data_IF_870592364900
#
_entry.id   IF_870592364900
#
_cell.length_a   1.000
_cell.length_b   1.000
_cell.length_c   1.000
_cell.angle_alpha   90.00
_cell.angle_beta   90.00
_cell.angle_gamma   90.00
#
_symmetry.space_group_name_H-M   'P 1'
#
loop_
_entity.id
_entity.type
_entity.pdbx_description
1 polymer ?
#
# COMPACT_ATOMS: atom_id res chain seq x y z
N UNK A 1 33.26 -0.83 -6.53
CA UNK A 1 32.60 -1.07 -7.16
C UNK A 1 31.13 -1.84 -5.74
N UNK A 2 30.63 -0.24 -5.01
CA UNK A 2 28.99 -0.87 -4.24
C UNK A 2 28.36 0.31 -4.64
N UNK A 3 28.31 1.38 -5.31
CA UNK A 3 27.28 2.07 -5.29
C UNK A 3 26.26 1.75 -6.83
N UNK A 4 26.95 0.52 -7.53
CA UNK A 4 26.40 0.36 -8.51
C UNK A 4 24.81 -0.55 -8.67
N UNK A 5 24.59 -0.89 -7.49
CA UNK A 5 24.27 -2.41 -7.59
C UNK A 5 22.68 -1.77 -6.95
N UNK A 6 22.18 -1.06 -6.15
CA UNK A 6 21.11 -0.34 -5.59
C UNK A 6 20.64 0.07 -6.63
N UNK A 7 21.16 0.67 -7.36
CA UNK A 7 19.96 1.69 -8.68
C UNK A 7 19.47 0.56 -9.05
N UNK A 8 20.15 -0.72 -9.69
CA UNK A 8 19.89 -1.35 -10.82
C UNK A 8 18.46 -2.32 -10.20
N UNK A 9 18.17 -2.52 -8.62
CA UNK A 9 17.03 -3.38 -8.58
C UNK A 9 15.64 -1.94 -8.33
N UNK A 10 15.63 -0.91 -8.20
CA UNK A 10 14.89 0.82 -8.61
C UNK A 10 14.13 0.39 -10.02
N UNK A 11 15.18 0.33 -11.03
CA UNK A 11 15.43 0.71 -12.35
C UNK A 11 14.69 -0.64 -13.09
N UNK A 12 14.80 -1.67 -12.69
CA UNK A 12 14.10 -3.10 -13.16
C UNK A 12 12.71 -2.94 -12.76
N UNK A 13 12.43 -2.80 -11.58
CA UNK A 13 10.75 -2.34 -10.68
C UNK A 13 10.38 -1.31 -11.91
N UNK A 14 11.09 -0.63 -12.60
CA UNK A 14 10.62 0.45 -13.65
C UNK A 14 9.70 0.13 -14.57
N UNK A 15 10.85 -0.94 -15.42
CA UNK A 15 10.11 -1.53 -16.64
C UNK A 15 9.69 -2.63 -16.52
N UNK A 16 9.49 -4.02 -15.85
CA UNK A 16 7.72 -4.26 -16.38
C UNK A 16 6.88 -3.81 -15.87
N UNK A 17 6.51 -2.92 -14.91
CA UNK A 17 5.19 -2.06 -15.13
C UNK A 17 4.84 -1.04 -16.02
N UNK A 18 6.07 -0.54 -16.58
CA UNK A 18 5.50 0.27 -18.09
C UNK A 18 4.93 -0.45 -18.56
N UNK A 19 5.31 -1.86 -18.84
CA UNK A 19 4.54 -2.28 -20.11
C UNK A 19 2.99 -2.87 -19.99
N UNK A 20 2.75 -3.30 -18.68
CA UNK A 20 1.32 -3.30 -18.13
C UNK A 20 0.41 -2.05 -18.45
N UNK A 21 1.25 -0.96 -17.69
CA UNK A 21 0.29 0.54 -17.89
C UNK A 21 0.14 0.89 -19.39
N UNK A 22 1.18 0.20 -20.08
CA UNK A 22 0.83 0.37 -22.01
C UNK A 22 -0.24 0.16 -22.34
N UNK A 23 -0.16 -1.50 -21.93
CA UNK A 23 -1.87 -2.22 -22.40
C UNK A 23 -2.96 -1.61 -21.71
N UNK A 24 -3.06 -1.20 -20.18
CA UNK A 24 -4.44 -0.90 -19.68
C UNK A 24 -4.18 0.32 -20.60
N UNK A 25 -3.51 1.59 -20.40
CA UNK A 25 -3.87 2.90 -21.39
C UNK A 25 -4.54 3.08 -22.88
N UNK A 26 -4.11 1.78 -23.88
CA UNK A 26 -4.33 1.37 -25.29
C UNK A 26 -5.77 0.94 -25.27
N UNK A 27 -6.49 0.11 -24.20
CA UNK A 27 -7.91 -0.53 -24.11
C UNK A 27 -9.41 0.63 -23.96
N UNK A 28 -8.14 2.22 -23.13
CA UNK A 28 -9.46 3.27 -22.17
C UNK A 28 -9.68 4.42 -23.46
N UNK A 29 -9.04 4.19 -24.61
CA UNK A 29 -9.57 5.50 -25.83
C UNK A 29 -10.93 5.84 -26.55
N UNK A 30 -11.60 6.21 -25.82
CA UNK A 30 -13.18 7.14 -26.92
C UNK A 30 -13.26 8.11 -26.16
N UNK A 31 -13.55 9.33 -25.90
CA UNK A 31 -13.90 10.20 -24.82
C UNK A 31 -12.98 10.69 -23.80
N UNK A 32 -12.92 12.17 -23.72
CA UNK A 32 -11.86 12.20 -22.72
C UNK A 32 -12.64 12.35 -21.30
N UNK A 33 -14.25 12.13 -21.26
CA UNK A 33 -14.87 12.30 -20.21
C UNK A 33 -14.87 10.31 -19.57
N UNK A 34 -15.18 9.93 -20.73
CA UNK A 34 -15.35 8.40 -20.64
C UNK A 34 -13.76 8.21 -19.89
N UNK A 35 -12.68 8.58 -20.96
CA UNK A 35 -10.92 8.08 -20.54
C UNK A 35 -11.26 8.54 -19.03
N UNK A 36 -11.75 9.79 -18.17
CA UNK A 36 -11.04 9.94 -16.57
C UNK A 36 -11.90 8.82 -16.29
N UNK A 37 -13.17 8.60 -16.41
CA UNK A 37 -13.52 7.96 -15.27
C UNK A 37 -12.91 6.37 -15.94
N UNK A 38 -13.05 6.11 -16.25
CA UNK A 38 -12.01 4.29 -16.97
C UNK A 38 -10.87 4.51 -16.24
N UNK A 39 -9.94 5.40 -16.21
CA UNK A 39 -8.75 5.38 -15.77
C UNK A 39 -9.08 5.86 -14.23
N UNK A 40 -10.50 6.56 -13.70
CA UNK A 40 -10.07 6.42 -12.13
C UNK A 40 -10.77 5.19 -11.69
N UNK A 41 -11.32 4.62 -11.82
CA UNK A 41 -12.20 3.39 -12.01
C UNK A 41 -10.79 2.38 -11.60
N UNK A 42 -9.86 2.26 -12.82
CA UNK A 42 -8.99 0.99 -12.70
C UNK A 42 -8.13 1.34 -12.01
N UNK A 43 -7.77 2.61 -11.48
CA UNK A 43 -6.96 3.26 -10.12
C UNK A 43 -7.63 2.90 -9.24
N UNK A 44 -8.98 2.79 -9.05
CA UNK A 44 -9.43 2.39 -7.66
C UNK A 44 -9.55 0.78 -7.62
N UNK A 45 -10.04 0.05 -8.38
CA UNK A 45 -9.76 -1.31 -8.32
C UNK A 45 -8.27 -1.93 -8.22
N UNK A 46 -7.67 -1.75 -8.62
CA UNK A 46 -6.03 -1.85 -8.60
C UNK A 46 -5.55 -1.82 -7.07
N UNK A 47 -5.83 -0.45 -6.39
CA UNK A 47 -5.03 -0.49 -5.30
C UNK A 47 -6.11 -0.58 -4.11
N UNK A 48 -7.57 -1.53 -4.36
CA UNK A 48 -8.20 -1.97 -3.29
C UNK A 48 -7.49 -3.14 -3.78
N UNK A 49 -7.16 -3.65 -4.01
CA UNK A 49 -6.74 -5.04 -4.11
C UNK A 49 -5.22 -5.27 -3.29
N UNK A 50 -4.62 -4.10 -3.77
CA UNK A 50 -2.94 -3.97 -2.73
C UNK A 50 -3.50 -3.91 -1.28
N UNK A 51 -4.21 -2.64 -1.17
CA UNK A 51 -4.42 -2.61 0.10
C UNK A 51 -5.20 -3.86 1.03
N UNK A 52 -6.22 -4.73 0.43
CA UNK A 52 -6.26 -5.63 0.97
C UNK A 52 -5.43 -6.83 1.36
N UNK A 53 -4.71 -6.98 0.17
CA UNK A 53 -3.35 -7.61 0.52
C UNK A 53 -2.49 -7.19 1.49
N UNK A 54 -2.45 -5.88 1.45
CA UNK A 54 -1.35 -5.44 2.78
C UNK A 54 -1.87 -5.89 4.02
N UNK A 55 -3.03 -5.13 4.30
CA UNK A 55 -4.35 -5.50 5.23
C UNK A 55 -4.05 -6.92 5.78
N UNK A 56 -4.03 -7.91 5.19
CA UNK A 56 -3.80 -9.50 5.26
C UNK A 56 -2.38 -9.55 5.84
N UNK A 57 -1.33 -9.09 5.80
CA UNK A 57 -0.36 -9.34 6.12
C UNK A 57 -0.18 -8.77 7.64
N UNK A 58 0.03 -7.28 7.44
CA UNK A 58 -0.24 -6.04 8.86
C UNK A 58 -1.35 -7.06 9.91
N UNK A 59 -2.34 -7.64 9.48
CA UNK A 59 -3.21 -8.04 10.83
C UNK A 59 -2.57 -8.96 11.68
N UNK A 60 -2.06 -10.16 11.01
CA UNK A 60 -1.52 -10.91 12.39
C UNK A 60 -0.11 -10.70 12.44
N UNK A 61 0.66 -9.49 12.05
CA UNK A 61 1.82 -9.19 13.07
C UNK A 61 1.33 -8.20 13.88
N UNK A 62 0.00 -7.59 13.87
CA UNK A 62 -0.56 -6.55 14.42
C UNK A 62 -0.87 -7.40 15.51
N UNK A 63 -1.23 -8.56 15.67
CA UNK A 63 -2.45 -9.19 16.84
C UNK A 63 -0.69 -10.30 17.92
N UNK A 64 0.28 -10.44 16.94
CA UNK A 64 1.52 -10.87 17.61
C UNK A 64 2.79 -10.29 17.54
N UNK A 65 2.74 -9.09 17.48
CA UNK A 65 4.25 -8.29 17.28
C UNK A 65 5.57 -8.71 17.94
N UNK A 66 5.53 -9.37 18.86
CA UNK A 66 6.64 -9.95 19.84
C UNK A 66 7.05 -11.42 18.86
N UNK A 67 6.35 -12.24 18.81
CA UNK A 67 6.13 -13.55 18.22
C UNK A 67 6.55 -12.97 16.72
N UNK A 68 6.19 -12.34 15.91
CA UNK A 68 6.24 -11.86 14.52
C UNK A 68 7.43 -11.20 14.81
N UNK A 69 8.09 -10.18 15.40
CA UNK A 69 9.41 -9.70 15.42
C UNK A 69 10.76 -10.82 15.83
N UNK A 70 10.20 -11.39 16.74
CA UNK A 70 10.84 -12.58 16.95
C UNK A 70 11.53 -13.36 15.85
N UNK A 71 10.36 -13.84 15.19
CA UNK A 71 10.34 -14.61 14.24
C UNK A 71 11.18 -14.42 12.86
N UNK A 72 11.10 -12.95 12.79
CA UNK A 72 12.12 -12.36 11.72
C UNK A 72 13.42 -11.85 12.09
N UNK A 73 13.36 -11.51 13.07
CA UNK A 73 15.13 -10.82 13.23
C UNK A 73 15.78 -12.17 14.09
N UNK A 74 15.31 -13.41 14.87
CA UNK A 74 15.86 -14.24 15.27
C UNK A 74 16.11 -14.45 16.71
N UNK A 75 16.02 -12.90 17.61
CA UNK A 75 16.09 -12.54 19.09
C UNK A 75 14.62 -11.64 18.84
N UNK A 76 14.62 -12.14 20.48
CA UNK A 76 13.42 -10.83 20.92
C UNK A 76 13.77 -9.01 20.77
N UNK A 77 12.48 -8.65 20.24
CA UNK A 77 12.87 -7.40 20.01
C UNK A 77 12.47 -6.42 21.11
N UNK A 78 12.85 -5.52 21.76
CA UNK A 78 12.29 -4.68 23.08
C UNK A 78 10.98 -3.91 22.75
N UNK A 79 10.66 -3.37 21.25
CA UNK A 79 9.77 -2.20 20.82
C UNK A 79 9.10 -2.64 19.80
N UNK A 80 8.75 -4.27 19.44
CA UNK A 80 8.65 -4.90 18.62
C UNK A 80 7.23 -4.82 17.65
N UNK A 81 6.07 -3.53 18.73
CA UNK A 81 4.63 -3.24 18.25
C UNK A 81 5.18 -1.93 17.65
N UNK A 82 6.22 -0.84 18.36
CA UNK A 82 6.17 0.33 18.02
C UNK A 82 6.70 -0.03 16.21
N UNK A 83 7.16 -0.53 16.26
CA UNK A 83 8.34 -1.28 14.83
C UNK A 83 7.13 -1.15 14.05
N UNK A 84 6.85 -1.99 14.02
CA UNK A 84 5.43 -2.75 13.52
C UNK A 84 4.73 -1.22 12.96
N UNK A 85 4.44 -0.43 13.98
CA UNK A 85 3.13 0.40 13.68
C UNK A 85 3.68 1.22 12.63
N UNK A 86 5.15 1.95 13.26
CA UNK A 86 6.18 2.81 12.51
C UNK A 86 6.03 2.05 10.71
N UNK A 87 6.16 0.97 10.63
CA UNK A 87 6.50 0.25 9.12
C UNK A 87 5.00 0.18 8.73
N UNK A 88 3.92 0.00 9.11
CA UNK A 88 2.68 0.13 8.30
C UNK A 88 2.39 1.27 8.07
N UNK A 89 2.32 2.49 9.01
CA UNK A 89 2.62 4.24 8.92
C UNK A 89 3.45 4.17 7.28
N UNK A 90 4.67 4.36 7.00
CA UNK A 90 5.58 4.41 6.32
C UNK A 90 5.20 3.63 4.74
N UNK A 91 4.35 1.68 4.95
CA UNK A 91 4.08 1.32 4.06
C UNK A 91 2.73 2.30 3.07
N UNK A 92 1.58 2.91 4.23
CA UNK A 92 0.94 4.12 3.55
C UNK A 92 1.09 4.87 2.91
N UNK A 93 2.45 5.42 2.99
CA UNK A 93 2.78 6.61 2.54
C UNK A 93 3.29 6.17 1.33
N UNK A 94 3.90 5.11 1.46
CA UNK A 94 4.21 4.37 -0.55
C UNK A 94 3.49 4.56 -0.80
N UNK A 95 2.37 3.64 -0.29
CA UNK A 95 0.99 3.56 -1.06
C UNK A 95 0.54 4.74 -1.77
N UNK A 96 0.03 5.29 -1.20
CA UNK A 96 -0.23 6.82 -1.91
C UNK A 96 0.50 7.30 -3.02
N UNK A 97 1.76 7.07 -2.41
CA UNK A 97 2.35 8.02 -3.66
C UNK A 97 2.15 6.91 -4.71
N UNK A 98 2.08 5.50 -4.61
CA UNK A 98 2.36 4.49 -5.56
C UNK A 98 1.14 5.19 -6.32
N UNK A 99 0.09 5.24 -6.06
CA UNK A 99 -1.15 5.47 -6.50
C UNK A 99 -1.54 6.81 -7.24
N UNK A 100 -0.50 7.68 -6.84
CA UNK A 100 -0.22 9.43 -7.63
C UNK A 100 0.42 8.75 -8.78
N UNK A 101 1.59 7.92 -8.45
CA UNK A 101 2.16 7.94 -10.09
C UNK A 101 1.59 6.94 -10.92
N UNK A 102 0.46 5.66 -10.44
CA UNK A 102 0.20 4.94 -11.21
C UNK A 102 -1.14 5.70 -12.23
N UNK A 103 -1.80 5.98 -11.05
CA UNK A 103 -2.98 7.43 -11.75
C UNK A 103 -2.13 8.24 -12.94
N UNK A 104 -1.14 8.90 -13.04
CA UNK A 104 -0.11 9.70 -13.83
C UNK A 104 0.37 8.39 -15.04
N UNK A 105 0.41 7.76 -14.66
CA UNK A 105 1.30 6.82 -15.97
C UNK A 105 -0.22 6.37 -16.78
N UNK A 106 -1.40 6.36 -16.27
CA UNK A 106 -2.48 6.02 -17.03
C UNK A 106 -2.93 7.53 -18.02
N UNK A 107 -2.98 8.82 -17.83
CA UNK A 107 -3.16 9.85 -18.20
C UNK A 107 -2.27 10.09 -19.34
N UNK A 108 -2.91 10.23 -20.59
CA UNK A 108 -2.39 9.85 -22.18
C UNK A 108 -1.88 11.21 -22.30
N UNK A 109 -2.27 12.45 -21.41
CA UNK A 109 -1.80 13.84 -21.67
C UNK A 109 -1.30 14.63 -21.03
N UNK A 110 -1.27 13.58 -19.63
CA UNK A 110 -0.27 14.61 -18.31
C UNK A 110 -1.31 15.64 -17.59
N UNK A 111 -2.54 15.84 -18.18
CA UNK A 111 -3.51 16.41 -17.25
C UNK A 111 -3.70 15.92 -16.06
N UNK A 112 -3.42 16.67 -14.93
CA UNK A 112 -3.31 15.93 -14.00
C UNK A 112 -4.89 15.89 -12.43
N UNK A 113 -5.60 15.65 -13.02
CA UNK A 113 -7.12 15.44 -12.75
C UNK A 113 -7.44 14.04 -11.90
N UNK A 114 -6.97 14.34 -10.61
CA UNK A 114 -7.02 12.76 -10.48
C UNK A 114 -8.43 12.81 -9.77
N UNK A 115 -9.49 11.85 -10.42
CA UNK A 115 -10.42 11.22 -10.00
C UNK A 115 -11.47 11.16 -8.85
N UNK A 116 -12.17 11.06 -8.56
CA UNK A 116 -13.18 11.07 -7.27
C UNK A 116 -13.21 9.71 -6.72
N UNK A 117 -12.59 8.51 -7.49
CA UNK A 117 -12.59 7.31 -6.23
C UNK A 117 -10.77 7.25 -6.26
N UNK A 118 -9.68 7.87 -6.80
CA UNK A 118 -8.81 7.63 -6.51
C UNK A 118 -8.61 8.65 -5.30
N UNK A 119 -9.06 10.18 -5.52
CA UNK A 119 -9.33 11.03 -4.37
C UNK A 119 -9.60 10.31 -3.16
N UNK A 120 -11.47 9.50 -3.45
CA UNK A 120 -11.24 9.04 -2.16
C UNK A 120 -10.46 8.05 -1.38
N UNK A 121 -9.92 6.74 -2.22
CA UNK A 121 -8.81 6.00 -1.65
C UNK A 121 -7.43 6.93 -0.72
N UNK A 122 -7.13 8.20 -1.24
CA UNK A 122 -5.96 8.90 -0.79
C UNK A 122 -6.32 9.52 0.51
N UNK A 123 -7.58 10.00 0.67
CA UNK A 123 -8.51 10.07 2.03
C UNK A 123 -8.51 9.05 2.59
N UNK A 124 -9.07 7.67 2.45
CA UNK A 124 -9.10 6.89 3.12
C UNK A 124 -7.31 6.39 3.87
N UNK A 125 -6.45 6.28 2.75
CA UNK A 125 -5.03 5.72 3.20
C UNK A 125 -4.50 6.88 4.25
N UNK A 126 -4.78 8.34 3.95
CA UNK A 126 -4.09 9.27 4.98
C UNK A 126 -4.93 8.91 6.34
N UNK A 127 -6.58 8.34 6.56
CA UNK A 127 -6.84 8.20 7.69
C UNK A 127 -6.59 7.03 8.15
N UNK A 128 -6.19 5.42 7.56
CA UNK A 128 -5.22 5.02 8.04
C UNK A 128 -4.43 5.07 8.57
N UNK A 129 -3.47 5.64 8.01
CA UNK A 129 -2.43 6.74 8.63
C UNK A 129 -2.49 7.39 9.97
N UNK A 130 -3.39 8.19 9.64
CA UNK A 130 -3.24 9.05 10.80
C UNK A 130 -4.04 8.44 12.30
N UNK A 131 -4.56 7.15 11.60
CA UNK A 131 -4.92 6.47 12.76
C UNK A 131 -4.20 5.50 13.43
N UNK A 132 -3.32 4.60 12.24
CA UNK A 132 -1.92 4.10 12.66
C UNK A 132 -1.04 4.84 13.77
N UNK A 133 -0.39 6.29 13.24
CA UNK A 133 0.20 7.25 14.08
C UNK A 133 -0.80 7.53 14.91
N UNK A 134 -1.57 7.54 15.62
CA UNK A 134 -2.30 7.77 16.89
C UNK A 134 -2.41 6.54 17.84
N UNK A 135 -2.40 5.45 17.32
CA UNK A 135 -1.96 4.42 17.89
C UNK A 135 -0.98 3.79 18.74
N UNK A 136 0.28 4.31 17.42
CA UNK A 136 1.72 4.46 17.72
C UNK A 136 1.85 5.15 18.54
N UNK A 137 1.46 6.55 19.05
CA UNK A 137 1.50 7.64 19.77
C UNK A 137 0.93 7.21 21.43
N UNK A 138 0.08 6.69 21.04
CA UNK A 138 -0.76 6.42 22.61
C UNK A 138 -0.55 4.13 23.03
N UNK A 139 0.21 4.04 22.53
CA UNK A 139 0.89 2.44 22.92
C UNK A 139 -0.55 1.78 22.88
N UNK A 140 -1.67 1.87 22.34
CA UNK A 140 -2.79 1.00 22.27
C UNK A 140 -2.62 -0.59 21.85
N UNK A 141 -3.32 -1.03 22.59
CA UNK A 141 -3.29 -2.92 22.90
C UNK A 141 -3.54 -3.24 21.23
N UNK A 142 -3.31 -4.52 21.19
CA UNK A 142 -3.98 -4.92 19.61
C UNK A 142 -5.08 -5.18 19.30
N UNK A 143 -5.88 -5.76 20.31
CA UNK A 143 -7.43 -5.81 20.02
C UNK A 143 -7.90 -4.43 19.47
N UNK A 144 -8.16 -3.76 20.20
CA UNK A 144 -7.71 -1.79 20.36
C UNK A 144 -7.66 -1.95 18.72
N UNK A 145 -6.38 -2.10 17.99
CA UNK A 145 -6.19 -1.40 17.17
C UNK A 145 -6.75 -2.64 15.47
N UNK A 146 -6.85 -3.65 16.09
CA UNK A 146 -7.85 -4.19 15.42
C UNK A 146 -9.22 -3.81 15.18
N UNK A 147 -9.82 -3.61 16.23
CA UNK A 147 -11.16 -3.08 16.26
C UNK A 147 -10.96 -1.63 15.60
N UNK A 148 -10.22 -1.33 15.78
CA UNK A 148 -10.43 0.45 14.75
C UNK A 148 -9.94 0.42 12.85
N UNK A 149 -9.32 -0.83 13.29
CA UNK A 149 -8.29 -1.14 11.57
C UNK A 149 -9.83 -1.76 10.83
N UNK A 150 -10.48 -2.70 11.73
CA UNK A 150 -12.13 -3.01 11.21
C UNK A 150 -12.81 -1.85 10.22
N UNK A 151 -12.69 -1.14 11.45
CA UNK A 151 -14.15 -0.25 11.06
C UNK A 151 -13.66 0.40 9.79
N UNK A 152 -12.31 0.62 9.35
CA UNK A 152 -11.51 1.69 8.30
C UNK A 152 -11.94 0.75 7.24
N UNK A 153 -11.33 -0.54 7.34
CA UNK A 153 -11.64 -1.11 5.94
C UNK A 153 -13.11 -1.14 5.52
N UNK A 154 -14.51 -1.39 6.07
CA UNK A 154 -15.36 -1.78 6.26
C UNK A 154 -15.80 -0.12 5.64
N UNK A 155 -15.40 0.85 5.60
CA UNK A 155 -15.58 2.03 4.79
C UNK A 155 -15.26 1.86 3.00
N UNK A 156 -13.94 1.42 3.00
CA UNK A 156 -13.21 0.80 2.07
C UNK A 156 -14.43 -0.05 0.95
N UNK A 157 -14.98 -1.19 1.57
CA UNK A 157 -15.93 -2.08 0.84
C UNK A 157 -16.99 -1.72 0.62
N UNK A 158 -17.47 -0.69 1.51
CA UNK A 158 -18.68 0.48 0.98
C UNK A 158 -18.17 1.08 -0.40
N UNK A 159 -17.12 1.65 -0.21
CA UNK A 159 -17.02 2.27 -1.72
C UNK A 159 -16.92 1.43 -2.79
N UNK A 160 -16.24 0.07 -2.73
CA UNK A 160 -15.90 -0.42 -4.02
C UNK A 160 -17.76 -1.09 -3.98
N UNK A 161 -18.65 -1.84 -3.07
CA UNK A 161 -19.77 -2.07 -3.22
C UNK A 161 -20.95 -1.38 -4.58
N UNK A 162 -20.72 0.17 -3.52
CA UNK A 162 -21.44 1.06 -4.72
C UNK A 162 -20.86 1.89 -6.19
N UNK A 163 -19.52 1.47 -6.46
CA UNK A 163 -18.54 0.75 -7.67
C UNK A 163 -18.82 -0.23 -8.44
N UNK A 164 -19.23 -1.24 -7.84
CA UNK A 164 -18.81 -2.40 -8.44
C UNK A 164 -19.49 -2.75 -9.87
N UNK A 165 -20.85 -2.17 -9.87
CA UNK A 165 -21.51 -2.55 -10.72
C UNK A 165 -20.66 -1.74 -12.24
N UNK A 166 -20.11 -1.06 -11.61
CA UNK A 166 -19.17 -0.67 -13.31
C UNK A 166 -17.79 -1.07 -13.12
N UNK A 167 -17.49 -1.39 -12.45
CA UNK A 167 -16.00 -1.98 -12.21
C UNK A 167 -15.73 -3.41 -13.03
N UNK A 168 -16.90 -4.52 -12.73
CA UNK A 168 -17.18 -5.44 -12.96
C UNK A 168 -17.34 -6.25 -14.34
N UNK A 169 -16.70 -5.90 -15.68
CA UNK A 169 -16.23 -6.87 -16.86
C UNK A 169 -14.96 -6.32 -17.78
N UNK A 170 -15.04 -4.56 -17.56
CA UNK A 170 -13.67 -4.20 -18.57
C UNK A 170 -12.14 -3.96 -17.77
N UNK A 171 -12.42 -3.58 -16.79
CA UNK A 171 -11.00 -3.42 -15.71
C UNK A 171 -10.70 -4.60 -15.30
N UNK A 172 -11.01 -5.93 -14.64
CA UNK A 172 -10.45 -6.89 -14.42
C UNK A 172 -9.78 -8.06 -15.37
N UNK A 173 -10.69 -8.44 -16.09
CA UNK A 173 -9.74 -9.01 -17.32
C UNK A 173 -8.39 -8.40 -17.88
N UNK A 174 -8.33 -6.91 -17.33
CA UNK A 174 -7.34 -6.23 -17.98
C UNK A 174 -6.25 -6.70 -17.12
N UNK A 175 -6.40 -6.74 -15.96
CA UNK A 175 -4.87 -6.96 -15.08
C UNK A 175 -4.76 -8.35 -15.14
N UNK A 176 -3.49 -8.56 -16.19
CA UNK A 176 -2.79 -10.02 -16.71
C UNK A 176 -1.81 -10.44 -15.29
N UNK A 177 -1.79 -11.95 -15.57
CA UNK A 177 -1.16 -12.44 -14.06
C UNK A 177 0.90 -11.92 -14.03
N UNK A 178 1.09 -10.97 -14.84
CA UNK A 178 2.20 -9.81 -14.53
C UNK A 178 1.58 -9.05 -13.02
N UNK A 179 0.78 -8.25 -13.27
CA UNK A 179 0.47 -7.63 -12.02
C UNK A 179 0.11 -8.45 -10.48
N UNK A 180 -0.18 -9.67 -10.83
CA UNK A 180 -0.61 -10.22 -9.29
C UNK A 180 0.89 -11.31 -8.87
N UNK A 181 2.31 -10.94 -9.77
CA UNK A 181 3.41 -11.13 -9.29
C UNK A 181 3.84 -10.49 -8.20
N UNK A 182 3.44 -8.45 -8.34
CA UNK A 182 3.95 -7.74 -7.54
C UNK A 182 3.19 -7.81 -5.88
N UNK A 183 1.97 -8.20 -6.47
CA UNK A 183 0.92 -8.52 -4.81
C UNK A 183 1.36 -9.62 -4.76
N UNK A 184 1.47 -10.96 -5.22
CA UNK A 184 2.21 -12.20 -4.67
C UNK A 184 3.38 -11.79 -3.60
N UNK A 185 4.67 -11.45 -4.24
CA UNK A 185 5.91 -10.94 -2.88
C UNK A 185 5.54 -9.96 -2.19
N UNK A 186 4.32 -8.82 -2.06
CA UNK A 186 4.24 -8.14 -1.05
C UNK A 186 4.85 -8.87 0.32
N UNK A 187 4.08 -10.06 0.60
CA UNK A 187 4.39 -10.85 2.12
C UNK A 187 5.69 -10.59 2.07
N UNK A 188 6.94 -10.52 1.05
CA UNK A 188 8.29 -11.19 1.52
C UNK A 188 8.73 -9.62 1.53
N UNK A 189 8.18 -8.71 0.65
CA UNK A 189 8.80 -7.11 0.97
C UNK A 189 8.68 -6.69 2.12
N UNK A 190 7.67 -6.97 2.90
CA UNK A 190 6.78 -6.30 3.96
C UNK A 190 7.62 -6.97 5.44
N UNK A 191 8.44 -8.56 4.74
CA UNK A 191 9.00 -9.16 6.03
C UNK A 191 10.44 -8.74 5.75
N UNK A 192 10.87 -8.58 4.63
CA UNK A 192 12.40 -8.38 4.42
C UNK A 192 12.77 -6.48 4.95
N UNK A 193 11.42 -5.48 4.70
CA UNK A 193 11.31 -4.51 5.20
C UNK A 193 11.61 -4.59 6.73
N UNK A 194 10.68 -5.08 8.05
CA UNK A 194 10.96 -5.12 8.76
C UNK A 194 12.03 -5.67 9.46
N UNK A 195 12.76 -6.64 8.62
CA UNK A 195 13.74 -7.21 9.21
C UNK A 195 15.04 -6.28 9.30
N UNK A 196 14.87 -5.84 8.73
CA UNK A 196 16.02 -4.61 8.17
C UNK A 196 15.70 -3.44 9.70
N UNK A 197 14.88 -3.41 10.19
CA UNK A 197 14.47 -3.09 11.55
C UNK A 197 14.95 -3.61 12.92
N UNK A 198 15.70 -4.87 12.59
CA UNK A 198 15.64 -5.56 13.80
C UNK A 198 16.71 -4.89 14.77
N UNK A 199 17.71 -4.01 14.09
CA UNK A 199 18.75 -3.63 14.79
C UNK A 199 19.38 -2.34 15.07
N UNK A 200 18.09 -1.78 14.67
CA UNK A 200 17.64 0.36 15.18
C UNK A 200 17.54 0.00 16.25
N UNK A 201 17.57 -0.10 17.40
CA UNK A 201 17.07 0.29 19.12
C UNK A 201 18.38 0.51 19.90
N UNK A 202 19.77 0.69 19.51
CA UNK A 202 20.58 1.57 19.99
C UNK A 202 20.38 2.92 20.38
N UNK A 203 19.42 3.27 19.80
CA UNK A 203 19.19 4.95 20.06
C UNK A 203 17.81 5.69 20.25
N UNK A 204 16.80 4.34 20.44
CA UNK A 204 15.59 4.59 21.48
C UNK A 204 15.61 5.41 22.30
N UNK A 205 16.52 5.67 22.94
CA UNK A 205 16.80 6.42 24.63
C UNK A 205 17.16 8.26 24.35
N UNK A 206 17.47 8.32 22.98
CA UNK A 206 17.71 9.88 22.42
C UNK A 206 16.22 10.33 22.46
N UNK A 207 15.56 9.27 22.03
CA UNK A 207 13.66 10.40 21.31
C UNK A 207 12.76 10.86 22.28
N UNK A 208 13.36 10.02 23.92
CA UNK A 208 12.01 10.47 25.06
C UNK A 208 12.61 11.43 25.80
N UNK A 209 14.01 12.12 25.36
CA UNK A 209 14.17 13.47 26.00
C UNK A 209 14.46 14.74 25.13
N UNK A 210 13.82 14.60 24.02
CA UNK A 210 13.67 16.03 23.48
C UNK A 210 12.19 16.47 23.03
#
# INVERSE_FOLDING_TARGET
MKKIIIYFILSVAWLLGARAYASVADIIKHDETKEMHSIDTTVFAFIYQLMRKTEKIFQPMIAAPQETMQSLCGFPVLYARQVIYDYAVFHDDKLAQDVMIFSRALSLRGTQIVGPLTTQILQHLRAHRDLMERIHRLDLSADVVQALLMDETFKVDLLLSKVGAEITATVFDTFHTGDTGKLDNLSDEIKIGLQKRCVSVSSFEDFRDQ
#
